data_IF_001432409167
#
_entry.id   IF_001432409167
#
_cell.length_a   1.000
_cell.length_b   1.000
_cell.length_c   1.000
_cell.angle_alpha   90.00
_cell.angle_beta   90.00
_cell.angle_gamma   90.00
#
_symmetry.space_group_name_H-M   'P 1'
#
loop_
_entity.id
_entity.type
_entity.pdbx_description
1 polymer ?
#
# COMPACT_ATOMS: atom_id res chain seq x y z
N UNK A 1 9.71 -15.03 -28.41
CA UNK A 1 9.66 -15.69 -27.15
C UNK A 1 8.61 -16.35 -26.21
N UNK A 2 9.33 -17.21 -25.89
CA UNK A 2 7.96 -18.47 -25.50
C UNK A 2 7.52 -18.13 -23.77
N UNK A 3 6.45 -17.36 -24.19
CA UNK A 3 5.37 -17.41 -22.47
C UNK A 3 5.18 -18.50 -21.90
N UNK A 4 5.86 -18.90 -20.75
CA UNK A 4 5.50 -19.68 -19.87
C UNK A 4 4.43 -19.76 -19.33
N UNK A 5 3.35 -20.49 -19.99
CA UNK A 5 1.74 -20.49 -19.40
C UNK A 5 2.22 -21.30 -17.59
N UNK A 6 1.72 -20.62 -17.18
CA UNK A 6 1.30 -21.29 -15.90
C UNK A 6 0.01 -21.47 -15.34
N UNK A 7 -0.52 -22.09 -15.41
CA UNK A 7 -1.52 -22.64 -14.67
C UNK A 7 -1.65 -22.57 -13.25
N UNK A 8 -2.59 -21.59 -12.90
CA UNK A 8 -3.07 -21.38 -11.42
C UNK A 8 -4.16 -22.30 -11.22
N UNK A 9 -3.85 -23.74 -10.60
CA UNK A 9 -4.72 -24.74 -10.50
C UNK A 9 -5.29 -23.50 -8.94
N UNK A 10 -6.70 -23.41 -9.44
CA UNK A 10 -7.82 -23.18 -7.94
C UNK A 10 -7.57 -23.88 -6.57
N UNK A 11 -7.22 -23.85 -5.98
CA UNK A 11 -7.00 -24.13 -4.60
C UNK A 11 -6.83 -23.00 -3.14
N UNK A 12 -7.20 -22.24 -3.03
CA UNK A 12 -7.19 -20.81 -1.58
C UNK A 12 -7.29 -22.14 -0.76
N UNK A 13 -6.15 -22.70 -0.06
CA UNK A 13 -6.22 -23.15 0.96
C UNK A 13 -6.05 -22.24 2.18
N UNK A 14 -7.50 -21.78 2.39
CA UNK A 14 -7.89 -21.37 3.87
C UNK A 14 -7.53 -22.40 5.01
N UNK A 15 -5.93 -21.18 5.40
CA UNK A 15 -5.49 -21.99 6.87
C UNK A 15 -6.55 -21.92 7.42
N UNK A 16 -6.49 -23.36 8.64
CA UNK A 16 -7.48 -23.03 9.46
C UNK A 16 -6.45 -22.56 10.81
N UNK A 17 -7.57 -21.84 11.83
CA UNK A 17 -7.65 -21.47 13.09
C UNK A 17 -6.14 -22.05 13.97
N UNK A 18 -4.88 -21.89 13.79
CA UNK A 18 -3.55 -21.42 14.75
C UNK A 18 -3.70 -20.17 15.73
N UNK A 19 -3.59 -20.69 17.12
CA UNK A 19 -3.31 -19.97 18.17
C UNK A 19 -2.58 -18.99 18.00
N UNK A 20 -3.30 -17.26 18.75
CA UNK A 20 -3.03 -16.53 18.66
C UNK A 20 -1.74 -16.36 20.22
N UNK A 21 -0.50 -15.94 19.05
CA UNK A 21 0.13 -15.75 19.97
C UNK A 21 0.37 -14.25 20.85
N UNK A 22 0.37 -14.03 21.88
CA UNK A 22 0.26 -12.83 22.50
C UNK A 22 1.05 -11.78 22.58
N UNK A 23 0.78 -10.87 23.30
CA UNK A 23 1.04 -9.36 23.33
C UNK A 23 2.74 -9.65 23.70
N UNK A 24 2.80 -10.46 24.30
CA UNK A 24 4.57 -10.65 24.72
C UNK A 24 5.28 -11.13 23.14
N UNK A 25 4.65 -11.98 22.21
CA UNK A 25 5.66 -12.36 21.71
C UNK A 25 5.76 -11.59 20.77
N UNK A 26 5.08 -10.43 20.08
CA UNK A 26 5.34 -9.45 19.49
C UNK A 26 6.57 -8.16 19.69
N UNK A 27 6.32 -7.92 21.30
CA UNK A 27 7.36 -6.91 22.11
C UNK A 27 8.78 -7.56 22.30
N UNK A 28 8.52 -9.20 22.13
CA UNK A 28 9.93 -10.41 22.38
C UNK A 28 10.49 -10.17 21.13
N UNK A 29 9.80 -10.20 19.98
CA UNK A 29 10.77 -9.92 18.77
C UNK A 29 11.69 -8.93 18.00
N UNK A 30 11.03 -8.03 18.91
CA UNK A 30 11.63 -6.57 18.80
C UNK A 30 12.02 -5.76 20.32
N UNK A 31 13.22 -6.75 20.84
CA UNK A 31 13.34 -6.35 21.92
C UNK A 31 14.44 -4.93 22.43
N UNK A 32 14.66 -4.14 21.44
CA UNK A 32 15.05 -3.23 21.30
C UNK A 32 13.79 -1.95 21.61
N UNK A 33 12.20 -2.64 21.54
CA UNK A 33 11.42 -1.73 22.18
C UNK A 33 11.07 -1.60 23.45
N UNK A 34 12.25 -1.80 23.83
CA UNK A 34 12.20 -1.35 25.64
C UNK A 34 12.81 -0.51 26.20
N UNK A 35 13.37 0.10 24.53
CA UNK A 35 14.19 1.41 24.43
C UNK A 35 12.99 2.60 24.80
N UNK A 36 13.26 3.85 25.52
CA UNK A 36 12.56 5.01 25.74
C UNK A 36 12.07 5.55 24.13
N UNK A 37 12.73 4.82 23.16
CA UNK A 37 12.80 5.34 21.55
C UNK A 37 11.30 5.69 21.12
N UNK A 38 10.41 4.65 22.13
CA UNK A 38 9.41 4.45 21.64
C UNK A 38 7.94 4.52 22.30
N UNK A 39 7.02 5.29 22.61
CA UNK A 39 5.75 5.51 23.16
C UNK A 39 4.96 3.91 22.85
N UNK A 40 4.47 2.70 23.10
CA UNK A 40 3.35 1.72 22.31
C UNK A 40 2.38 2.81 22.63
N UNK A 41 1.17 3.05 21.36
CA UNK A 41 0.06 4.19 21.28
C UNK A 41 -1.23 3.23 20.89
N UNK A 42 -0.83 1.57 20.58
CA UNK A 42 -1.91 0.37 20.51
C UNK A 42 -1.10 -0.81 20.83
N UNK A 43 -1.57 -1.81 21.30
CA UNK A 43 -1.30 -2.79 21.19
C UNK A 43 -2.24 -3.88 20.65
N UNK A 44 -1.52 -4.91 20.23
CA UNK A 44 -2.09 -5.86 19.63
C UNK A 44 -3.25 -6.38 20.84
N UNK A 45 -4.52 -6.81 19.91
CA UNK A 45 -5.71 -7.75 20.49
C UNK A 45 -6.02 -9.06 19.76
N UNK A 46 -6.64 -9.42 20.34
CA UNK A 46 -8.06 -10.57 19.78
C UNK A 46 -8.27 -10.16 18.57
N UNK A 47 -8.02 -9.23 18.03
CA UNK A 47 -8.89 -9.01 16.19
C UNK A 47 -8.23 -7.90 15.76
N UNK A 48 -7.14 -7.75 16.07
CA UNK A 48 -5.78 -7.17 15.79
C UNK A 48 -4.09 -7.14 16.26
N UNK A 49 -3.92 -7.79 14.81
CA UNK A 49 -2.19 -8.26 15.22
C UNK A 49 -1.42 -7.19 15.64
N UNK A 50 -1.58 -5.82 14.90
CA UNK A 50 -0.95 -5.00 14.58
C UNK A 50 -0.28 -4.26 15.62
N UNK A 51 0.58 -4.15 15.89
CA UNK A 51 1.27 -2.91 16.81
C UNK A 51 1.19 -1.83 16.39
N UNK A 52 0.93 -0.25 17.30
CA UNK A 52 1.25 0.90 16.47
C UNK A 52 2.06 1.21 18.13
N UNK A 53 3.63 2.35 17.42
CA UNK A 53 4.63 3.11 18.11
C UNK A 53 4.44 4.29 17.72
N UNK A 54 4.51 5.26 18.83
CA UNK A 54 4.79 6.34 18.13
C UNK A 54 6.19 7.13 18.47
N UNK A 55 7.14 7.37 17.76
CA UNK A 55 8.01 8.20 18.01
C UNK A 55 8.54 9.45 17.64
N UNK A 56 9.43 9.99 18.76
CA UNK A 56 9.65 11.66 18.79
C UNK A 56 10.04 12.17 17.33
N UNK A 57 9.17 13.55 17.24
CA UNK A 57 9.17 14.02 16.17
C UNK A 57 9.78 15.78 17.34
N UNK A 58 11.05 16.16 16.17
CA UNK A 58 11.29 17.64 16.90
C UNK A 58 10.29 18.75 15.66
N UNK A 59 9.37 18.76 15.77
CA UNK A 59 8.38 19.91 15.00
C UNK A 59 6.77 19.81 15.63
N UNK A 60 7.10 20.76 16.23
CA UNK A 60 5.42 21.19 16.68
C UNK A 60 4.19 20.91 15.88
N UNK A 61 3.42 20.06 16.11
CA UNK A 61 2.35 19.92 15.61
C UNK A 61 2.29 18.24 14.81
N UNK A 62 3.29 18.22 14.76
CA UNK A 62 3.85 16.39 13.99
C UNK A 62 4.46 15.25 14.80
N UNK A 63 3.46 14.05 14.54
CA UNK A 63 2.87 13.05 15.15
C UNK A 63 3.71 12.35 14.22
N UNK A 64 4.79 11.13 14.73
CA UNK A 64 4.97 10.07 14.02
C UNK A 64 4.61 8.17 14.47
N UNK A 65 3.68 8.15 13.81
CA UNK A 65 3.62 6.74 13.69
C UNK A 65 4.08 5.56 12.99
N UNK A 66 4.17 4.18 13.61
CA UNK A 66 5.03 3.15 13.34
C UNK A 66 4.52 1.92 13.52
N UNK A 67 3.12 1.66 12.32
CA UNK A 67 2.47 0.21 12.52
C UNK A 67 3.26 -1.20 12.11
N UNK A 68 3.24 -1.89 12.66
CA UNK A 68 4.23 -3.32 12.43
C UNK A 68 2.76 -4.35 12.79
N UNK A 69 2.86 -5.24 11.61
CA UNK A 69 1.67 -6.46 11.64
C UNK A 69 2.42 -7.57 11.13
N UNK A 70 2.39 -8.42 12.07
CA UNK A 70 2.46 -9.70 12.39
C UNK A 70 1.44 -10.60 11.43
N UNK A 71 2.15 -11.73 10.91
CA UNK A 71 1.24 -12.47 9.72
C UNK A 71 -0.19 -13.65 10.73
N UNK A 72 -0.76 -13.52 9.64
CA UNK A 72 -1.86 -15.01 10.06
C UNK A 72 -1.33 -15.93 10.00
N UNK A 73 0.09 -16.49 9.94
CA UNK A 73 0.89 -17.67 10.42
C UNK A 73 1.93 -17.72 11.61
N UNK A 74 1.83 -17.07 12.54
CA UNK A 74 2.60 -16.81 13.51
C UNK A 74 4.37 -16.74 13.27
N UNK A 75 4.69 -15.86 11.66
CA UNK A 75 6.18 -15.93 11.16
C UNK A 75 5.97 -14.56 12.14
N UNK A 76 6.93 -14.45 14.00
CA UNK A 76 7.08 -13.18 13.90
C UNK A 76 8.77 -12.66 13.59
N UNK A 77 9.20 -13.25 12.63
CA UNK A 77 11.04 -13.39 12.17
C UNK A 77 10.51 -12.25 11.15
N UNK A 78 9.97 -11.95 10.10
CA UNK A 78 10.07 -11.34 8.90
C UNK A 78 9.73 -9.93 9.31
N UNK A 79 11.29 -9.05 8.61
CA UNK A 79 11.07 -7.84 8.22
C UNK A 79 9.85 -7.02 8.06
N UNK A 80 9.30 -6.11 8.68
CA UNK A 80 8.43 -5.53 7.78
C UNK A 80 8.99 -4.24 7.00
N UNK A 81 7.88 -4.54 5.87
CA UNK A 81 7.81 -3.22 4.98
C UNK A 81 6.64 -2.67 4.79
N UNK A 82 6.70 -1.09 4.28
CA UNK A 82 5.78 -0.69 3.83
C UNK A 82 6.24 1.38 3.94
N UNK A 83 5.56 1.77 3.35
CA UNK A 83 6.25 3.24 2.73
C UNK A 83 5.74 4.26 3.81
N UNK A 84 6.27 5.49 3.69
CA UNK A 84 5.93 6.72 4.57
C UNK A 84 5.08 7.75 4.00
N UNK A 85 3.41 7.95 4.86
CA UNK A 85 2.99 8.65 4.61
C UNK A 85 2.53 9.72 5.26
N UNK A 86 2.49 10.94 4.63
CA UNK A 86 2.59 12.48 5.46
C UNK A 86 1.27 12.72 4.82
N UNK A 87 -0.29 13.31 6.03
CA UNK A 87 -0.87 13.60 5.97
C UNK A 87 -1.36 14.38 7.21
N UNK A 88 -2.52 15.44 6.62
CA UNK A 88 -3.25 15.89 8.19
C UNK A 88 -4.60 14.59 8.31
N UNK A 89 -4.43 14.28 9.62
CA UNK A 89 -5.61 13.63 10.09
C UNK A 89 -6.41 14.35 11.17
N UNK A 90 -7.64 14.68 11.36
CA UNK A 90 -8.32 15.22 12.64
C UNK A 90 -7.56 15.21 13.59
N UNK A 91 -8.06 13.66 13.96
CA UNK A 91 -7.26 12.70 14.89
C UNK A 91 -6.20 12.34 15.17
N UNK A 92 -5.43 12.16 16.27
CA UNK A 92 -4.65 10.89 16.11
C UNK A 92 -4.79 9.65 16.24
N UNK A 93 -6.15 9.42 16.58
CA UNK A 93 -6.65 7.85 16.16
C UNK A 93 -7.26 7.84 14.74
N UNK A 94 -7.36 8.84 14.41
CA UNK A 94 -7.55 7.86 12.62
C UNK A 94 -6.33 8.04 11.66
N UNK A 95 -5.52 8.81 12.36
CA UNK A 95 -3.85 8.06 11.87
C UNK A 95 -3.41 7.04 12.23
N UNK A 96 -3.93 6.46 13.64
CA UNK A 96 -3.07 5.23 14.22
C UNK A 96 -4.01 4.29 13.32
N UNK A 97 -5.17 4.54 13.02
CA UNK A 97 -6.28 3.40 12.59
C UNK A 97 -5.89 3.23 10.86
N UNK A 98 -5.45 4.30 10.19
CA UNK A 98 -4.94 4.04 8.91
C UNK A 98 -3.55 3.70 8.89
N UNK A 99 -2.24 3.86 9.96
CA UNK A 99 -1.56 2.93 10.02
C UNK A 99 -2.13 1.41 10.06
N UNK A 100 -2.54 1.27 10.74
CA UNK A 100 -3.07 -0.31 11.05
C UNK A 100 -4.02 -0.82 10.01
N UNK A 101 -4.89 -0.20 9.41
CA UNK A 101 -5.21 -0.79 8.30
C UNK A 101 -4.69 -1.17 6.74
N UNK A 102 -3.38 -0.09 6.73
CA UNK A 102 -2.22 -0.04 6.15
C UNK A 102 -1.24 -1.22 5.83
N UNK A 103 -0.45 -1.54 7.12
CA UNK A 103 0.19 -2.31 7.61
C UNK A 103 -0.33 -3.78 7.58
N UNK A 104 -1.68 -4.24 7.87
CA UNK A 104 -2.27 -5.20 7.43
C UNK A 104 -2.59 -5.75 6.25
N UNK A 105 -2.93 -4.54 5.31
CA UNK A 105 -2.77 -4.54 3.67
C UNK A 105 -1.82 -5.15 3.55
N UNK A 106 -0.21 -4.29 3.77
CA UNK A 106 0.98 -5.10 3.18
C UNK A 106 1.36 -5.95 3.67
N UNK A 107 0.65 -6.78 4.95
CA UNK A 107 1.15 -8.26 5.32
C UNK A 107 0.17 -8.96 4.19
N UNK A 108 -0.78 -8.97 3.94
CA UNK A 108 -1.86 -9.45 3.08
C UNK A 108 -1.05 -9.84 1.58
N UNK A 109 -0.38 -8.30 1.14
CA UNK A 109 0.30 -8.67 -0.10
C UNK A 109 1.47 -9.40 0.37
N UNK A 110 2.43 -9.14 1.18
CA UNK A 110 3.35 -9.67 1.44
C UNK A 110 3.41 -11.66 1.16
N UNK A 111 2.27 -11.87 1.89
CA UNK A 111 1.82 -13.41 2.36
C UNK A 111 1.40 -14.12 0.98
N UNK A 112 0.81 -13.14 0.22
CA UNK A 112 0.15 -13.92 -0.94
C UNK A 112 1.40 -14.36 -1.88
N UNK A 113 2.19 -13.06 -1.99
CA UNK A 113 3.73 -13.09 -3.00
C UNK A 113 4.56 -14.02 -2.19
N UNK A 114 4.76 -14.32 -0.93
CA UNK A 114 5.57 -14.79 -0.33
C UNK A 114 7.28 -14.23 -0.51
N UNK A 115 6.93 -12.69 -0.58
CA UNK A 115 7.93 -11.87 -0.33
C UNK A 115 9.10 -11.68 0.84
N UNK A 116 8.71 -12.58 1.68
CA UNK A 116 9.97 -12.69 3.17
C UNK A 116 9.63 -11.63 3.90
N UNK A 117 8.19 -10.62 3.42
CA UNK A 117 8.46 -9.59 4.30
C UNK A 117 6.86 -9.57 5.24
N UNK A 118 6.86 -8.96 6.22
CA UNK A 118 5.53 -8.98 7.02
C UNK A 118 5.22 -7.08 6.61
N UNK A 119 3.74 -7.20 6.82
CA UNK A 119 3.74 -5.55 6.67
C UNK A 119 3.95 -4.44 8.01
N UNK A 120 4.14 -3.83 7.03
CA UNK A 120 4.17 -2.26 8.02
C UNK A 120 4.01 -0.89 7.24
N UNK A 121 3.60 -0.15 8.31
CA UNK A 121 3.34 1.48 7.80
C UNK A 121 4.21 2.40 8.42
N UNK A 122 4.54 3.71 7.85
CA UNK A 122 5.25 4.73 8.74
C UNK A 122 4.06 5.73 8.20
N UNK A 123 3.43 6.45 9.25
CA UNK A 123 2.26 7.62 9.38
C UNK A 123 2.71 8.86 9.75
N UNK A 124 3.25 9.72 9.04
CA UNK A 124 2.95 11.30 9.85
C UNK A 124 1.99 11.97 9.71
N UNK A 125 1.49 12.34 11.36
CA UNK A 125 0.40 13.11 11.48
C UNK A 125 0.70 14.44 11.39
N UNK A 126 0.06 15.53 10.88
CA UNK A 126 0.52 16.89 10.98
C UNK A 126 -0.40 18.05 11.13
N UNK A 127 -1.00 18.65 12.32
CA UNK A 127 -2.14 19.52 12.33
C UNK A 127 -1.53 20.52 12.09
N UNK A 128 -0.57 20.81 11.16
CA UNK A 128 -0.74 22.21 10.01
C UNK A 128 -1.37 21.95 8.49
N UNK A 129 -2.74 23.44 8.46
CA UNK A 129 -3.38 23.36 7.06
C UNK A 129 -1.85 22.98 6.03
N UNK A 130 -0.89 23.32 5.93
CA UNK A 130 -0.06 23.18 4.85
C UNK A 130 1.05 22.55 5.03
N UNK A 131 1.13 21.38 4.32
CA UNK A 131 2.23 20.14 5.10
C UNK A 131 3.52 20.94 4.41
N UNK A 132 3.72 22.06 3.16
CA UNK A 132 4.95 22.51 2.80
C UNK A 132 5.90 22.99 4.21
N UNK A 133 5.17 23.08 4.99
CA UNK A 133 5.71 24.18 6.36
C UNK A 133 6.59 22.94 7.30
N UNK A 134 6.16 21.54 6.89
CA UNK A 134 7.12 20.80 7.72
C UNK A 134 8.46 20.79 7.37
N UNK A 135 9.30 20.86 7.91
CA UNK A 135 11.07 20.57 7.40
C UNK A 135 11.42 19.31 6.91
N UNK A 136 11.23 18.53 5.64
CA UNK A 136 11.14 17.72 5.31
C UNK A 136 12.47 16.68 5.75
N UNK A 137 14.14 17.09 6.07
CA UNK A 137 14.91 16.75 6.09
C UNK A 137 15.45 16.35 7.79
N UNK A 138 14.64 17.26 8.34
CA UNK A 138 14.34 17.32 9.68
C UNK A 138 13.66 15.86 10.13
N UNK A 139 12.42 15.83 9.46
CA UNK A 139 11.28 14.93 10.02
C UNK A 139 12.36 13.61 9.14
N UNK A 140 12.62 13.10 7.93
CA UNK A 140 13.37 12.22 7.42
C UNK A 140 14.83 11.88 8.47
N UNK A 141 15.32 12.96 9.37
CA UNK A 141 16.11 12.49 10.52
C UNK A 141 15.40 11.78 11.35
N UNK A 142 14.31 11.73 11.74
CA UNK A 142 13.61 11.27 13.00
C UNK A 142 13.21 9.66 12.60
N UNK A 143 12.80 9.89 11.38
CA UNK A 143 12.06 8.17 10.95
C UNK A 143 13.26 7.66 10.67
N UNK A 144 14.84 8.27 10.40
CA UNK A 144 16.07 7.45 10.79
C UNK A 144 16.53 6.87 12.13
N UNK A 145 16.18 7.52 12.39
CA UNK A 145 16.26 7.18 14.28
C UNK A 145 15.08 6.08 14.98
N UNK A 146 14.37 5.74 14.01
CA UNK A 146 13.88 5.00 14.82
C UNK A 146 13.91 4.00 14.11
N UNK A 147 13.94 4.07 12.64
CA UNK A 147 14.96 2.89 11.47
C UNK A 147 15.68 2.38 12.26
N UNK A 148 16.65 3.17 12.68
CA UNK A 148 18.18 2.04 13.24
C UNK A 148 17.39 1.58 14.98
N UNK A 149 17.12 1.66 15.47
CA UNK A 149 16.41 0.91 16.15
C UNK A 149 15.68 -0.43 15.96
N UNK A 150 15.17 -0.51 15.15
CA UNK A 150 14.95 -1.82 14.55
C UNK A 150 16.21 -2.69 13.47
N UNK A 151 17.09 -2.05 13.63
CA UNK A 151 18.53 -2.74 12.89
C UNK A 151 17.95 -3.78 12.14
N UNK A 152 16.84 -3.59 11.05
CA UNK A 152 16.78 -4.43 9.61
C UNK A 152 15.26 -5.02 9.79
N UNK A 153 15.01 -5.17 10.79
CA UNK A 153 13.24 -5.54 10.93
C UNK A 153 12.41 -4.36 10.65
N UNK A 154 13.13 -3.11 10.08
CA UNK A 154 11.98 -3.11 9.15
C UNK A 154 12.70 -1.95 7.85
N UNK A 155 11.77 -1.91 6.81
CA UNK A 155 12.11 -1.22 5.79
C UNK A 155 11.19 -0.37 5.44
N UNK A 156 11.22 0.55 4.78
CA UNK A 156 10.13 1.88 4.21
C UNK A 156 10.59 2.52 2.58
N UNK A 157 10.11 3.16 2.48
CA UNK A 157 10.13 3.98 0.75
C UNK A 157 8.92 4.78 1.02
N UNK A 158 8.42 5.15 -0.48
CA UNK A 158 7.12 6.53 -0.78
C UNK A 158 5.96 5.73 -0.23
N UNK A 159 5.26 6.61 0.19
CA UNK A 159 3.90 6.66 0.30
C UNK A 159 3.16 8.11 0.06
N UNK A 160 2.14 8.43 0.12
CA UNK A 160 1.23 9.74 0.10
C UNK A 160 1.72 10.76 0.84
N UNK A 161 2.14 11.80 -0.25
CA UNK A 161 2.88 12.78 -0.28
C UNK A 161 4.45 12.73 0.72
N UNK A 162 5.02 11.64 0.77
CA UNK A 162 6.69 11.68 -0.03
C UNK A 162 7.00 11.58 -0.85
N UNK A 163 8.59 11.78 -1.26
CA UNK A 163 8.65 11.66 -2.84
C UNK A 163 10.21 11.20 -2.84
N UNK A 164 10.64 11.11 -3.54
CA UNK A 164 12.18 10.43 -4.14
C UNK A 164 12.95 11.67 -3.26
N UNK A 165 12.88 12.97 -3.60
CA UNK A 165 13.75 13.63 -2.44
C UNK A 165 13.69 13.11 -0.68
N UNK A 166 12.49 13.06 -0.46
CA UNK A 166 12.77 12.55 0.80
C UNK A 166 12.72 11.43 1.22
N UNK A 167 13.21 9.76 0.51
CA UNK A 167 13.69 9.02 0.13
C UNK A 167 15.63 9.52 0.02
N UNK A 168 15.98 10.49 -1.01
CA UNK A 168 17.28 11.21 -0.60
C UNK A 168 17.65 11.62 0.67
N UNK A 169 17.32 12.52 1.15
CA UNK A 169 16.93 12.87 2.62
C UNK A 169 17.56 11.61 3.68
N UNK A 170 16.51 10.39 3.63
CA UNK A 170 16.74 9.04 4.46
C UNK A 170 17.47 8.49 4.22
N UNK A 171 17.72 7.90 2.89
CA UNK A 171 19.76 7.52 2.74
C UNK A 171 20.45 7.85 3.28
N UNK A 172 20.74 9.28 2.83
CA UNK A 172 21.89 10.10 3.49
C UNK A 172 22.01 9.98 5.44
N UNK A 173 20.51 9.57 6.23
CA UNK A 173 20.39 10.01 7.30
C UNK A 173 20.85 8.13 7.67
N UNK A 174 20.32 7.59 6.90
CA UNK A 174 20.20 6.24 7.24
C UNK A 174 22.15 5.13 6.96
N UNK A 175 23.00 6.06 6.17
CA UNK A 175 23.69 5.67 5.27
C UNK A 175 23.22 4.37 4.34
N UNK A 176 22.06 4.67 3.46
CA UNK A 176 21.95 3.81 2.81
C UNK A 176 21.24 2.00 3.03
N UNK A 177 20.75 2.06 4.33
CA UNK A 177 20.48 1.72 5.33
C UNK A 177 18.81 1.41 5.49
N UNK A 178 18.17 0.47 5.02
CA UNK A 178 16.62 0.15 5.23
C UNK A 178 15.54 0.58 4.61
N UNK A 179 16.14 1.54 3.49
CA UNK A 179 15.50 2.39 2.40
C UNK A 179 15.38 1.16 0.80
N UNK A 180 13.97 1.01 0.41
CA UNK A 180 13.52 0.25 -0.42
C UNK A 180 13.39 1.25 -1.86
N UNK A 181 14.28 0.24 -2.67
CA UNK A 181 13.66 1.72 -4.20
C UNK A 181 14.18 2.75 -3.97
N UNK A 182 15.36 3.03 -3.17
CA UNK A 182 15.80 4.00 -2.66
C UNK A 182 16.89 4.78 -4.18
N UNK A 183 17.77 4.95 -3.57
CA UNK A 183 18.82 5.72 -4.80
C UNK A 183 19.41 4.53 -5.14
N UNK A 184 19.51 5.52 -6.31
CA UNK A 184 20.03 4.24 -7.10
C UNK A 184 19.74 2.69 -7.75
N UNK A 185 18.30 3.21 -7.52
CA UNK A 185 17.72 1.33 -7.46
C UNK A 185 17.43 1.12 -9.08
N UNK A 186 17.60 -0.35 -9.23
CA UNK A 186 17.69 -1.15 -10.38
C UNK A 186 16.32 -1.48 -10.96
N UNK A 187 15.61 -1.29 -10.00
CA UNK A 187 13.85 -1.34 -10.32
C UNK A 187 13.09 -0.10 -10.00
N UNK A 188 12.12 0.55 -10.45
CA UNK A 188 10.81 1.50 -10.71
C UNK A 188 9.98 0.82 -10.28
N UNK A 189 9.63 0.96 -8.62
CA UNK A 189 8.34 0.66 -8.54
C UNK A 189 7.11 0.89 -8.65
N UNK A 190 7.02 2.09 -9.63
CA UNK A 190 5.81 2.64 -10.50
C UNK A 190 5.72 1.62 -11.73
N UNK A 191 6.27 1.38 -12.20
CA UNK A 191 6.64 0.39 -13.46
C UNK A 191 6.17 -0.90 -13.34
N UNK A 192 7.28 -1.53 -11.83
CA UNK A 192 6.50 -2.81 -11.33
C UNK A 192 5.16 -2.78 -10.89
N UNK A 193 4.52 -2.05 -10.19
CA UNK A 193 3.62 -1.63 -10.00
C UNK A 193 2.22 -1.61 -11.02
N UNK A 194 2.48 -0.81 -11.87
CA UNK A 194 1.75 -0.91 -13.73
C UNK A 194 1.50 -2.10 -14.02
N UNK A 195 2.60 -2.80 -14.10
CA UNK A 195 2.89 -3.99 -14.33
C UNK A 195 1.88 -5.11 -13.45
N UNK A 196 2.12 -4.83 -12.76
CA UNK A 196 1.15 -5.97 -11.88
C UNK A 196 -0.63 -5.74 -12.29
N UNK A 197 -0.58 -4.28 -12.08
CA UNK A 197 -2.15 -3.95 -12.54
C UNK A 197 -2.52 -4.84 -14.02
N UNK A 198 -1.81 -4.22 -14.95
CA UNK A 198 -1.86 -5.48 -15.72
C UNK A 198 -1.84 -6.44 -16.25
N UNK A 199 -0.81 -7.19 -15.38
CA UNK A 199 -0.84 -8.80 -15.62
C UNK A 199 -2.27 -9.18 -15.30
N UNK A 200 -2.95 -8.32 -13.72
CA UNK A 200 -4.29 -8.74 -13.20
C UNK A 200 -5.40 -8.48 -14.11
N UNK A 201 -5.39 -7.30 -14.93
CA UNK A 201 -6.15 -7.01 -16.33
C UNK A 201 -6.58 -8.25 -16.98
N UNK A 202 -5.05 -8.78 -17.44
CA UNK A 202 -4.57 -10.04 -17.80
C UNK A 202 -5.98 -11.49 -18.00
N UNK A 203 -5.17 -11.45 -16.92
CA UNK A 203 -5.71 -12.63 -15.81
C UNK A 203 -6.92 -12.37 -15.45
N UNK A 204 -7.75 -11.04 -15.58
CA UNK A 204 -9.13 -11.29 -15.11
C UNK A 204 -10.09 -11.31 -16.86
N UNK A 205 -9.46 -10.54 -17.52
CA UNK A 205 -9.88 -11.40 -18.67
C UNK A 205 -9.80 -12.45 -19.49
N UNK A 206 -8.75 -13.46 -18.96
CA UNK A 206 -8.71 -14.81 -19.51
C UNK A 206 -9.74 -15.65 -18.67
N UNK A 207 -9.87 -15.19 -17.06
CA UNK A 207 -10.98 -15.90 -16.58
C UNK A 207 -12.28 -15.49 -16.64
N UNK A 208 -12.63 -14.43 -16.60
CA UNK A 208 -13.99 -14.34 -16.94
C UNK A 208 -14.66 -13.67 -18.58
N UNK A 209 -13.46 -13.66 -19.33
CA UNK A 209 -14.09 -12.96 -20.38
C UNK A 209 -13.88 -13.65 -21.56
N UNK A 210 -13.31 -15.00 -20.94
CA UNK A 210 -13.09 -16.09 -22.28
C UNK A 210 -11.92 -15.68 -23.52
N UNK A 211 -12.23 -15.95 -24.77
CA UNK A 211 -11.31 -15.32 -25.71
C UNK A 211 -11.30 -14.06 -26.32
N UNK A 212 -12.26 -13.42 -25.56
CA UNK A 212 -12.19 -11.96 -25.85
C UNK A 212 -10.86 -11.05 -25.63
N UNK A 213 -10.36 -10.51 -26.54
CA UNK A 213 -8.67 -9.96 -26.60
C UNK A 213 -9.05 -8.26 -26.07
N UNK A 214 -8.06 -8.24 -25.43
CA UNK A 214 -7.86 -6.40 -24.63
C UNK A 214 -8.45 -5.64 -25.84
N UNK A 215 -7.91 -5.66 -27.28
CA UNK A 215 -8.81 -4.69 -28.29
C UNK A 215 -9.64 -4.94 -28.74
N UNK A 216 -10.63 -5.64 -27.52
CA UNK A 216 -11.77 -5.57 -27.53
C UNK A 216 -12.82 -4.83 -26.62
N UNK A 217 -11.62 -4.28 -25.58
CA UNK A 217 -12.25 -4.07 -24.13
C UNK A 217 -11.59 -2.35 -23.85
N UNK A 218 -12.46 -1.71 -23.62
CA UNK A 218 -12.61 -0.18 -23.17
C UNK A 218 -12.25 -0.37 -21.21
N UNK A 219 -11.12 0.61 -21.10
CA UNK A 219 -10.48 1.06 -19.80
C UNK A 219 -10.56 1.96 -19.55
N UNK A 220 -11.02 2.81 -18.30
CA UNK A 220 -10.88 4.02 -17.56
C UNK A 220 -9.75 4.06 -16.68
N UNK A 221 -8.68 5.01 -16.82
CA UNK A 221 -7.48 4.62 -15.84
C UNK A 221 -7.77 5.67 -14.93
N UNK A 222 -8.05 5.76 -13.58
CA UNK A 222 -8.33 6.22 -12.13
C UNK A 222 -6.69 6.61 -11.96
N UNK A 223 -5.99 7.56 -12.71
CA UNK A 223 -5.19 8.93 -12.25
C UNK A 223 -4.03 8.80 -12.89
N UNK A 224 -3.77 10.02 -13.23
CA UNK A 224 -2.55 10.35 -13.59
C UNK A 224 -1.00 10.41 -13.69
N UNK A 225 -1.26 9.98 -11.96
CA UNK A 225 0.20 10.15 -11.14
C UNK A 225 1.45 8.73 -12.15
N UNK A 226 2.24 8.90 -11.73
CA UNK A 226 3.40 7.80 -12.05
C UNK A 226 3.04 6.58 -12.26
N UNK A 227 1.81 6.02 -11.92
CA UNK A 227 1.59 4.26 -11.63
C UNK A 227 0.28 4.65 -12.78
N UNK A 228 -0.28 5.76 -12.49
CA UNK A 228 -1.68 5.20 -13.64
C UNK A 228 -1.56 5.88 -15.35
N UNK A 229 -0.40 6.64 -15.38
CA UNK A 229 0.20 7.34 -16.58
C UNK A 229 0.61 5.71 -17.40
N UNK A 230 1.58 5.07 -16.49
CA UNK A 230 2.20 3.93 -16.90
C UNK A 230 1.07 3.06 -17.36
N UNK A 231 0.15 2.29 -16.60
CA UNK A 231 -1.36 2.07 -16.96
C UNK A 231 -1.51 2.03 -18.33
N UNK A 232 -1.87 3.21 -18.39
CA UNK A 232 -2.74 3.58 -19.45
C UNK A 232 -1.83 3.72 -20.98
N UNK A 233 -0.32 3.72 -20.69
CA UNK A 233 0.37 3.66 -21.63
C UNK A 233 0.34 2.23 -22.18
N UNK A 234 0.61 1.47 -21.31
CA UNK A 234 0.71 0.11 -21.16
C UNK A 234 -0.52 -0.56 -22.03
N UNK A 235 -1.46 0.10 -21.54
CA UNK A 235 -3.01 -0.68 -22.77
C UNK A 235 -3.23 -0.43 -23.73
N UNK A 236 -2.55 1.17 -23.90
CA UNK A 236 -2.70 1.59 -25.47
C UNK A 236 -1.76 0.84 -25.93
N UNK A 237 -0.48 0.24 -25.86
CA UNK A 237 -0.02 -0.19 -26.06
C UNK A 237 0.00 -1.68 -26.70
N UNK A 238 -0.70 -2.42 -25.81
CA UNK A 238 -1.77 -3.66 -26.15
C UNK A 238 -2.64 -3.63 -26.96
N UNK A 239 -3.06 -2.61 -27.25
CA UNK A 239 -3.80 -2.25 -28.37
C UNK A 239 -5.71 -2.18 -27.84
N UNK A 240 -5.40 -1.60 -26.50
CA UNK A 240 -6.82 -1.61 -25.80
C UNK A 240 -7.97 -0.67 -26.88
N UNK A 241 -9.00 -1.06 -26.68
CA UNK A 241 -10.38 -0.35 -28.00
C UNK A 241 -10.20 1.03 -27.70
N UNK A 242 -10.60 1.57 -26.51
CA UNK A 242 -10.38 2.88 -26.14
C UNK A 242 -9.67 3.23 -24.37
N UNK A 243 -9.11 4.02 -24.18
CA UNK A 243 -8.54 4.63 -22.61
C UNK A 243 -8.29 5.81 -22.62
N UNK A 244 -9.24 5.63 -21.28
CA UNK A 244 -9.54 7.32 -21.16
C UNK A 244 -8.81 7.34 -19.86
N UNK A 245 -8.32 8.90 -19.37
CA UNK A 245 -7.79 9.00 -17.85
C UNK A 245 -8.33 10.32 -17.03
N UNK A 246 -8.58 10.41 -15.80
CA UNK A 246 -8.52 11.52 -15.02
C UNK A 246 -8.05 11.36 -13.75
N UNK A 247 -8.30 12.98 -13.18
CA UNK A 247 -7.75 13.14 -11.83
C UNK A 247 -8.62 14.07 -10.55
N UNK A 248 -8.57 14.39 -9.29
CA UNK A 248 -9.47 15.38 -8.80
C UNK A 248 -9.05 16.44 -8.18
N UNK A 249 -10.06 17.95 -8.22
CA UNK A 249 -10.10 18.95 -7.71
C UNK A 249 -11.41 19.49 -8.40
N UNK A 250 -11.40 20.54 -7.61
CA UNK A 250 -13.20 21.28 -7.72
C UNK A 250 -13.74 21.61 -9.15
N UNK A 251 -14.64 21.11 -9.08
CA UNK A 251 -15.46 21.03 -10.41
C UNK A 251 -16.85 21.15 -10.45
N UNK A 252 -17.61 21.28 -11.36
CA UNK A 252 -18.93 21.07 -11.74
C UNK A 252 -19.45 20.01 -11.65
N UNK A 253 -18.55 18.88 -12.24
CA UNK A 253 -18.67 17.16 -12.50
C UNK A 253 -17.43 16.76 -12.16
N UNK A 254 -17.70 15.79 -11.43
CA UNK A 254 -16.72 14.41 -10.83
C UNK A 254 -16.31 13.36 -11.46
N UNK A 255 -15.02 13.24 -11.91
CA UNK A 255 -14.58 12.00 -12.30
C UNK A 255 -13.08 11.27 -11.79
N UNK A 256 -13.05 10.45 -10.28
CA UNK A 256 -12.21 10.44 -9.86
C UNK A 256 -11.09 9.45 -9.88
N UNK A 257 -10.64 9.71 -9.12
CA UNK A 257 -8.87 9.00 -10.54
C UNK A 257 -7.53 9.17 -9.46
N UNK A 258 -7.57 9.13 -7.76
CA UNK A 258 -6.26 9.28 -7.10
C UNK A 258 -5.86 8.76 -5.94
N UNK A 259 -7.32 9.23 -4.70
CA UNK A 259 -7.34 9.17 -3.03
C UNK A 259 -7.72 7.58 -2.53
N UNK A 260 -6.82 7.07 -1.64
CA UNK A 260 -7.57 5.95 -0.56
C UNK A 260 -8.95 5.90 -0.34
N UNK A 261 -9.82 5.53 -0.52
CA UNK A 261 -11.34 6.07 0.16
C UNK A 261 -12.02 6.68 -1.19
N UNK A 262 -11.43 6.45 -2.36
CA UNK A 262 -12.33 7.32 -3.25
C UNK A 262 -13.41 6.95 -3.57
N UNK A 263 -13.92 5.72 -3.45
CA UNK A 263 -15.69 4.83 -3.94
C UNK A 263 -16.06 4.82 -2.62
N UNK A 264 -16.86 6.12 -2.43
CA UNK A 264 -17.76 6.36 -1.31
C UNK A 264 -19.29 5.91 -1.46
N UNK A 265 -20.00 5.62 -0.68
CA UNK A 265 -21.34 4.87 -0.94
C UNK A 265 -22.04 5.71 -2.04
N UNK A 266 -21.96 6.97 -2.26
CA UNK A 266 -22.33 8.16 -3.02
C UNK A 266 -22.01 7.37 -4.57
N UNK A 267 -20.58 7.86 -4.56
CA UNK A 267 -19.90 6.93 -5.83
C UNK A 267 -20.44 5.59 -6.33
N UNK A 268 -20.72 4.77 -5.45
CA UNK A 268 -20.73 3.09 -5.57
C UNK A 268 -22.33 3.42 -5.90
N UNK A 269 -23.07 3.90 -5.52
CA UNK A 269 -24.47 4.23 -5.74
C UNK A 269 -25.07 4.54 -7.41
N UNK A 270 -23.81 5.95 -7.85
CA UNK A 270 -24.21 6.21 -8.82
C UNK A 270 -22.82 5.55 -10.06
N UNK A 271 -22.33 4.34 -9.61
CA UNK A 271 -20.90 3.62 -10.64
C UNK A 271 -21.67 4.03 -12.31
N UNK A 272 -21.06 3.66 -13.28
CA UNK A 272 -21.60 4.01 -14.34
C UNK A 272 -22.07 2.36 -14.62
N UNK A 273 -23.23 2.30 -15.63
CA UNK A 273 -23.58 1.27 -16.14
C UNK A 273 -22.81 0.28 -16.66
N UNK A 274 -22.97 -0.84 -17.04
CA UNK A 274 -22.08 -1.54 -17.81
C UNK A 274 -20.27 -2.06 -17.51
N UNK A 275 -19.81 -1.42 -16.32
CA UNK A 275 -18.24 -1.91 -16.15
C UNK A 275 -18.72 -2.71 -15.00
N UNK A 276 -18.43 -3.75 -15.37
CA UNK A 276 -17.92 -5.25 -14.73
C UNK A 276 -17.18 -5.16 -13.78
N UNK A 277 -15.62 -4.64 -14.17
CA UNK A 277 -14.25 -4.86 -13.27
C UNK A 277 -13.90 -3.44 -12.56
N UNK A 278 -13.70 -3.66 -11.06
CA UNK A 278 -12.49 -3.01 -10.87
C UNK A 278 -11.11 -2.99 -10.79
N UNK A 279 -10.34 -3.27 -11.20
CA UNK A 279 -8.68 -3.33 -10.68
C UNK A 279 -8.30 -2.31 -10.79
N UNK A 280 -7.18 -2.09 -9.84
CA UNK A 280 -6.37 -0.54 -9.71
C UNK A 280 -5.10 -1.31 -8.93
N UNK A 281 -4.38 0.18 -8.56
CA UNK A 281 -3.23 0.47 -7.98
C UNK A 281 -3.33 0.61 -6.08
N UNK A 282 -4.49 1.38 -6.43
CA UNK A 282 -5.05 2.23 -4.92
C UNK A 282 -5.16 1.17 -3.71
N UNK A 283 -4.47 1.83 -2.53
CA UNK A 283 -4.66 1.04 -1.30
C UNK A 283 -5.95 1.28 -0.49
N UNK A 284 -6.87 0.25 -0.36
CA UNK A 284 -8.16 0.81 -0.17
C UNK A 284 -8.83 1.56 -0.91
N UNK A 285 -9.78 1.11 -1.90
CA UNK A 285 -10.34 1.59 -2.88
C UNK A 285 -11.44 2.35 -2.25
N UNK A 286 -12.40 2.03 -1.75
CA UNK A 286 -13.50 1.86 -0.99
C UNK A 286 -13.52 2.45 0.55
N UNK A 287 -14.57 3.56 0.70
CA UNK A 287 -14.24 4.81 1.61
C UNK A 287 -14.87 3.78 3.16
N UNK A 288 -15.49 2.69 2.90
CA UNK A 288 -16.15 1.82 3.81
C UNK A 288 -16.67 0.31 3.63
N UNK A 289 -17.26 -0.52 3.88
CA UNK A 289 -17.34 -2.04 3.36
C UNK A 289 -19.34 -1.67 3.08
N UNK A 290 -20.21 -0.72 3.42
CA UNK A 290 -21.10 -0.37 2.84
C UNK A 290 -21.31 0.01 1.35
N UNK A 291 -19.67 1.17 0.81
CA UNK A 291 -19.75 0.76 -0.56
C UNK A 291 -19.18 0.33 -1.07
N UNK A 292 -18.61 -0.77 -0.61
CA UNK A 292 -17.73 -2.11 -1.18
C UNK A 292 -19.16 -2.97 -1.28
N UNK A 293 -20.05 -2.92 -0.52
CA UNK A 293 -21.52 -4.10 -0.32
C UNK A 293 -22.29 -3.37 -1.93
N UNK A 294 -22.29 -2.17 -2.19
CA UNK A 294 -22.80 -1.17 -3.11
C UNK A 294 -22.19 -2.07 -4.85
N UNK A 295 -21.05 -2.46 -4.45
CA UNK A 295 -20.52 -2.53 -5.86
C UNK A 295 -20.51 -4.24 -6.13
N UNK A 296 -20.50 -4.87 -5.02
CA UNK A 296 -21.05 -6.43 -5.30
C UNK A 296 -22.51 -6.69 -5.64
N UNK A 297 -23.33 -5.67 -5.08
CA UNK A 297 -24.89 -5.50 -5.35
C UNK A 297 -25.04 -5.37 -6.71
N UNK A 298 -24.25 -4.69 -7.24
CA UNK A 298 -24.29 -3.91 -8.67
C UNK A 298 -23.64 -5.35 -9.93
N UNK A 299 -22.94 -6.56 -9.38
CA UNK A 299 -22.50 -7.17 -10.37
C UNK A 299 -20.87 -7.13 -10.70
N UNK A 300 -20.29 -5.28 -9.63
CA UNK A 300 -18.77 -5.24 -10.14
C UNK A 300 -18.20 -6.19 -9.01
N UNK A 301 -17.08 -6.79 -10.26
CA UNK A 301 -15.77 -7.85 -9.67
C UNK A 301 -15.01 -7.22 -9.33
N UNK A 302 -14.91 -6.94 -8.11
CA UNK A 302 -13.90 -5.82 -7.56
C UNK A 302 -12.33 -7.09 -7.27
N UNK A 303 -11.20 -6.78 -8.02
CA UNK A 303 -10.11 -7.39 -7.83
C UNK A 303 -9.07 -6.92 -6.82
N UNK A 304 -8.87 -6.89 -5.56
CA UNK A 304 -8.21 -6.66 -4.55
C UNK A 304 -6.68 -6.19 -4.99
N UNK A 305 -6.34 -5.05 -4.13
CA UNK A 305 -5.39 -4.21 -4.21
C UNK A 305 -3.81 -5.05 -3.64
N UNK A 306 -4.34 -6.05 -3.14
CA UNK A 306 -3.46 -7.08 -2.36
C UNK A 306 -3.04 -8.04 -3.44
N UNK A 307 -3.69 -7.88 -4.98
CA UNK A 307 -3.20 -8.85 -6.30
C UNK A 307 -2.81 -7.93 -7.17
N UNK A 308 -3.53 -7.02 -7.00
CA UNK A 308 -3.76 -6.20 -8.49
C UNK A 308 -2.33 -4.76 -8.16
N UNK A 309 -2.18 -4.98 -7.54
CA UNK A 309 -1.03 -3.64 -7.01
C UNK A 309 0.43 -4.10 -6.15
N UNK A 310 0.74 -5.60 -6.31
CA UNK A 310 1.98 -5.70 -5.47
C UNK A 310 3.16 -5.63 -6.46
N UNK A 311 3.47 -4.95 -7.68
CA UNK A 311 4.12 -4.95 -7.69
C UNK A 311 5.36 -4.57 -6.98
N UNK A 312 5.50 -2.80 -6.66
CA UNK A 312 6.00 -2.53 -5.68
C UNK A 312 7.08 -3.45 -4.51
N UNK A 313 5.92 -4.25 -4.30
CA UNK A 313 6.40 -5.25 -3.18
C UNK A 313 7.26 -6.16 -3.57
N UNK A 314 7.35 -6.57 -5.10
CA UNK A 314 8.21 -7.69 -5.62
C UNK A 314 9.57 -7.45 -5.42
N UNK A 315 9.35 -6.13 -6.25
CA UNK A 315 10.67 -5.10 -7.13
C UNK A 315 11.32 -4.96 -5.59
N UNK A 316 10.52 -4.60 -4.20
CA UNK A 316 11.36 -4.27 -3.17
C UNK A 316 12.10 -5.35 -2.88
N UNK A 317 11.32 -6.63 -3.24
CA UNK A 317 11.60 -8.00 -2.23
C UNK A 317 12.73 -8.52 -3.08
N UNK A 318 13.02 -7.99 -4.16
CA UNK A 318 14.58 -8.58 -4.94
C UNK A 318 15.82 -7.47 -4.61
N UNK A 319 15.72 -7.04 -4.17
CA UNK A 319 16.55 -5.56 -3.26
C UNK A 319 16.83 -5.78 -2.16
N UNK A 320 16.62 -6.28 -1.20
CA UNK A 320 17.65 -6.71 -0.10
C UNK A 320 18.04 -7.72 -0.66
N UNK A 321 19.37 -8.03 -0.35
CA UNK A 321 20.62 -8.77 -0.43
C UNK A 321 21.25 -8.69 0.84
#
# INVERSE_FOLDING_TARGET
MKFISLAVSTAVLLPSAHSFSSIASTLAAFPQLSNDAFKIVKEPCKDCSAVVLEADVDQEGVNLYIALDSDSYGHISRPGNGGIRLLNYETEKEAIDDAVRLAKGMTRKHDMFRTGFSGAKVVVKSDHQDLSVIERKGLMRNVAEALHVFEGGMYTGCDLNTCDVDMDYLVEATNDKYVLAGRNSHVDTNVATASSVIGSIIGTVEAMEGSRDISELTFTVQGCGKVGSAVAKELVRLGAKHVQTCDLYQCDFLVPCANSLAITVEVAANFPEGIKYCVGATNSPFANEEAKGIFEKRGVMHIPESISSAGAILADSVEVR
#
